data_IF_680092254740
#
_entry.id   IF_680092254740
#
_cell.length_a   1.000
_cell.length_b   1.000
_cell.length_c   1.000
_cell.angle_alpha   90.00
_cell.angle_beta   90.00
_cell.angle_gamma   90.00
#
_symmetry.space_group_name_H-M   'P 1'
#
loop_
_entity.id
_entity.type
_entity.pdbx_description
1 polymer ?
#
# COMPACT_ATOMS: atom_id res chain seq x y z
N UNK A 1 -7.01 6.75 10.18
CA UNK A 1 -7.69 5.93 11.18
C UNK A 1 -6.06 5.19 11.05
N UNK A 2 -5.75 5.19 12.24
CA UNK A 2 -3.95 4.41 12.36
C UNK A 2 -4.71 3.45 12.82
N UNK A 3 -4.42 2.43 11.69
CA UNK A 3 -4.56 0.62 11.70
C UNK A 3 -3.15 0.09 12.34
N UNK A 4 -3.13 -0.34 13.46
CA UNK A 4 -1.96 -1.32 13.89
C UNK A 4 -1.45 -2.34 12.75
N UNK A 5 -0.04 -1.96 12.85
CA UNK A 5 1.15 -2.28 11.26
C UNK A 5 0.91 -3.42 11.25
N UNK A 6 1.20 -4.05 11.63
CA UNK A 6 0.73 -5.87 11.85
C UNK A 6 -0.70 -6.14 11.19
N UNK A 7 -1.80 -5.79 10.99
CA UNK A 7 -3.13 -5.78 10.88
C UNK A 7 -2.78 -4.87 9.45
N UNK A 8 -2.69 -3.93 9.35
CA UNK A 8 -2.50 -3.21 7.96
C UNK A 8 -1.39 -4.26 7.02
N UNK A 9 -0.03 -4.18 7.20
CA UNK A 9 0.70 -5.53 6.67
C UNK A 9 0.20 -6.82 5.80
N UNK A 10 -1.03 -7.86 6.75
CA UNK A 10 -1.58 -8.24 6.62
C UNK A 10 -2.74 -8.12 5.59
N UNK A 11 -3.24 -6.87 5.70
CA UNK A 11 -4.63 -6.45 4.97
C UNK A 11 -4.48 -5.92 3.68
N UNK A 12 -3.27 -5.55 3.38
CA UNK A 12 -2.21 -5.15 2.15
C UNK A 12 -1.45 -5.71 1.67
N UNK A 13 -1.52 -6.77 0.64
CA UNK A 13 -0.42 -6.93 -0.13
C UNK A 13 0.06 -5.88 -1.08
N UNK A 14 1.03 -5.50 -0.55
CA UNK A 14 1.97 -4.06 -1.55
C UNK A 14 1.95 -4.73 -2.89
N UNK A 15 2.17 -6.01 -3.94
CA UNK A 15 2.02 -6.16 -4.55
C UNK A 15 0.53 -6.03 -5.47
N UNK A 16 -0.56 -6.22 -4.67
CA UNK A 16 -1.83 -6.25 -5.06
C UNK A 16 -2.83 -4.66 -5.07
N UNK A 17 -2.01 -3.54 -4.27
CA UNK A 17 -1.89 -2.43 -4.26
C UNK A 17 -1.71 -1.54 -6.03
N UNK A 18 -1.36 -2.37 -6.64
CA UNK A 18 -1.26 -1.83 -8.37
C UNK A 18 -2.38 -2.43 -9.10
N UNK A 19 -3.56 -2.53 -8.36
CA UNK A 19 -4.77 -2.31 -9.26
C UNK A 19 -4.98 -1.24 -10.11
N UNK A 20 -4.58 0.12 -9.32
CA UNK A 20 -4.34 1.27 -10.12
C UNK A 20 -3.65 1.33 -11.69
N UNK A 21 -2.45 1.14 -10.98
CA UNK A 21 -1.76 0.56 -12.24
C UNK A 21 -2.49 0.39 -13.33
N UNK A 22 -2.47 -1.20 -13.31
CA UNK A 22 -3.44 -2.26 -13.85
C UNK A 22 -4.36 -1.64 -14.82
N UNK A 23 -5.20 -0.82 -13.94
CA UNK A 23 -6.27 -0.52 -14.55
C UNK A 23 -5.80 1.36 -15.45
N UNK A 24 -4.75 1.58 -15.18
CA UNK A 24 -4.64 2.53 -15.76
C UNK A 24 -3.77 2.47 -17.41
N UNK A 25 -2.90 1.45 -17.13
CA UNK A 25 -2.41 0.07 -18.15
C UNK A 25 -3.92 0.06 -19.54
N UNK A 26 -4.67 -0.82 -18.54
CA UNK A 26 -5.95 -1.08 -19.51
C UNK A 26 -6.44 0.00 -20.40
N UNK A 27 -6.70 0.95 -19.33
CA UNK A 27 -7.75 2.26 -19.82
C UNK A 27 -7.12 2.60 -21.32
N UNK A 28 -5.22 2.69 -20.91
CA UNK A 28 -4.62 3.55 -22.01
C UNK A 28 -4.50 2.49 -23.69
N UNK A 29 -4.51 0.99 -23.23
CA UNK A 29 -4.56 0.13 -24.54
C UNK A 29 -5.60 0.31 -25.01
N UNK A 30 -7.15 0.49 -24.24
CA UNK A 30 -8.18 0.81 -24.69
C UNK A 30 -8.63 2.10 -25.64
N UNK A 31 -8.00 3.04 -25.35
CA UNK A 31 -7.71 4.62 -25.73
C UNK A 31 -7.14 4.14 -27.16
N UNK A 32 -5.52 3.69 -27.29
CA UNK A 32 -5.05 3.87 -28.18
C UNK A 32 -5.89 2.39 -29.17
N UNK A 33 -6.48 1.06 -28.47
CA UNK A 33 -7.55 0.18 -29.56
C UNK A 33 -8.77 1.61 -30.46
N UNK A 34 -9.34 2.20 -29.46
CA UNK A 34 -10.60 2.50 -29.94
C UNK A 34 -9.73 3.65 -30.98
N UNK A 35 -8.68 4.48 -30.79
CA UNK A 35 -8.00 5.23 -31.67
C UNK A 35 -7.61 5.20 -32.97
N UNK A 36 -7.12 4.08 -32.99
CA UNK A 36 -5.87 3.54 -33.70
C UNK A 36 -6.44 1.86 -34.84
N UNK A 37 -7.09 1.09 -33.97
CA UNK A 37 -7.46 -0.23 -34.58
C UNK A 37 -8.43 -0.69 -35.19
N UNK A 38 -9.56 0.31 -35.61
CA UNK A 38 -10.51 -0.08 -36.49
C UNK A 38 -11.71 -1.14 -35.73
N UNK A 39 -11.24 -1.07 -34.67
CA UNK A 39 -11.59 -2.76 -34.31
C UNK A 39 -11.17 -4.06 -34.45
N UNK A 40 -9.62 -3.59 -35.43
CA UNK A 40 -9.48 -5.10 -35.78
C UNK A 40 -8.43 -5.73 -34.48
N UNK A 41 -8.72 -6.96 -33.96
CA UNK A 41 -7.87 -7.49 -33.12
C UNK A 41 -6.71 -7.90 -33.65
N UNK A 42 -6.22 -7.91 -34.82
CA UNK A 42 -4.68 -8.28 -35.30
C UNK A 42 -3.78 -7.10 -35.21
N UNK A 43 -4.78 -5.95 -34.88
CA UNK A 43 -3.53 -4.95 -34.95
C UNK A 43 -3.36 -4.18 -33.68
N UNK A 44 -4.13 -4.56 -32.73
CA UNK A 44 -3.73 -4.21 -31.57
C UNK A 44 -2.42 -3.70 -30.93
N UNK A 45 -2.04 -5.27 -30.68
CA UNK A 45 -0.63 -5.08 -30.07
C UNK A 45 0.93 -4.64 -31.17
N UNK A 46 0.20 -4.61 -32.41
CA UNK A 46 0.99 -3.42 -33.17
C UNK A 46 0.84 -2.11 -32.92
N UNK A 47 0.08 -1.76 -33.02
CA UNK A 47 -0.21 -0.30 -32.49
C UNK A 47 0.06 0.16 -31.06
N UNK A 48 -0.70 -0.44 -29.93
CA UNK A 48 0.59 -0.42 -29.09
C UNK A 48 1.45 -0.18 -28.64
N UNK A 49 2.31 -1.00 -29.22
CA UNK A 49 4.03 -1.41 -29.12
C UNK A 49 4.63 0.12 -30.24
N UNK A 50 3.69 -0.03 -31.26
CA UNK A 50 4.26 1.52 -31.89
C UNK A 50 4.54 2.49 -30.98
N UNK A 51 3.51 2.83 -30.37
CA UNK A 51 3.04 4.62 -30.06
C UNK A 51 4.01 4.21 -28.81
N UNK A 52 3.82 3.31 -28.06
CA UNK A 52 4.85 3.00 -26.53
C UNK A 52 6.25 3.36 -26.89
N UNK A 53 6.66 3.21 -28.67
CA UNK A 53 8.03 3.13 -29.15
C UNK A 53 8.33 4.58 -29.35
N UNK A 54 7.11 5.48 -29.80
CA UNK A 54 6.62 6.83 -30.18
C UNK A 54 7.11 7.44 -28.78
N UNK A 55 6.21 7.36 -27.92
CA UNK A 55 6.23 7.99 -27.08
C UNK A 55 7.34 7.76 -26.07
N UNK A 56 8.10 6.84 -26.00
CA UNK A 56 9.55 7.23 -25.55
C UNK A 56 10.26 7.80 -25.92
N UNK A 57 10.44 7.49 -27.72
CA UNK A 57 11.02 8.56 -28.40
C UNK A 57 11.03 9.70 -28.41
N UNK A 58 9.48 10.56 -27.72
CA UNK A 58 9.30 12.22 -28.44
C UNK A 58 9.21 12.28 -26.50
N UNK A 59 9.65 11.67 -25.33
CA UNK A 59 9.73 11.84 -23.98
C UNK A 59 8.26 12.14 -23.58
N UNK A 60 7.21 12.09 -24.23
CA UNK A 60 6.31 12.33 -23.93
C UNK A 60 5.40 11.05 -23.13
N UNK A 61 6.22 9.73 -22.80
CA UNK A 61 5.94 8.65 -22.11
C UNK A 61 5.55 8.74 -20.18
N UNK A 62 5.84 10.23 -20.04
CA UNK A 62 5.64 10.86 -18.51
C UNK A 62 5.55 12.42 -18.73
N UNK A 63 4.75 13.32 -19.52
CA UNK A 63 3.75 14.26 -19.14
C UNK A 63 2.70 14.17 -18.33
N UNK A 64 2.28 13.72 -18.35
CA UNK A 64 0.32 13.78 -18.14
C UNK A 64 -0.10 13.02 -16.61
N UNK A 65 0.61 11.85 -16.02
CA UNK A 65 0.45 10.99 -15.04
C UNK A 65 1.76 10.47 -14.32
N UNK A 66 2.63 11.80 -14.10
CA UNK A 66 3.88 11.17 -13.03
C UNK A 66 3.24 10.96 -11.68
N UNK A 67 3.98 9.67 -11.44
CA UNK A 67 4.02 8.74 -10.01
C UNK A 67 4.77 9.89 -9.51
N UNK A 68 6.03 10.65 -9.58
CA UNK A 68 6.25 11.82 -8.73
C UNK A 68 5.08 12.61 -8.18
N UNK A 69 4.32 13.07 -9.19
CA UNK A 69 3.19 13.92 -8.26
C UNK A 69 2.23 13.67 -7.73
N UNK A 70 1.63 12.32 -7.99
CA UNK A 70 1.01 11.86 -6.88
C UNK A 70 1.53 11.45 -5.77
N UNK A 71 3.05 11.01 -5.81
CA UNK A 71 3.68 10.50 -4.39
C UNK A 71 3.94 12.00 -3.73
N UNK A 72 4.22 13.24 -4.77
CA UNK A 72 4.17 14.53 -3.89
C UNK A 72 2.53 14.89 -3.28
N UNK A 73 1.62 15.01 -3.71
CA UNK A 73 0.42 14.71 -3.33
C UNK A 73 0.09 13.51 -2.09
N UNK A 74 0.54 12.68 -2.08
CA UNK A 74 0.36 11.21 -0.99
C UNK A 74 1.30 11.92 0.26
N UNK A 75 2.30 12.10 0.17
CA UNK A 75 3.87 12.98 1.23
C UNK A 75 3.07 14.37 1.93
N UNK A 76 2.22 15.19 1.14
CA UNK A 76 1.63 15.95 1.46
C UNK A 76 0.53 16.10 2.04
N UNK A 77 -0.75 15.34 1.92
CA UNK A 77 -1.89 14.39 3.02
C UNK A 77 -1.15 14.05 3.87
N UNK A 78 0.44 13.04 4.02
CA UNK A 78 0.90 12.36 4.65
C UNK A 78 0.92 13.51 6.33
N UNK A 79 1.80 14.14 5.32
CA UNK A 79 2.19 15.60 6.53
C UNK A 79 0.97 16.50 7.45
N UNK A 80 -0.36 16.22 6.61
CA UNK A 80 -1.12 16.82 7.28
C UNK A 80 -2.00 15.61 7.97
N UNK A 81 -1.57 14.71 8.33
CA UNK A 81 -2.15 13.96 9.23
C UNK A 81 -1.45 13.84 10.62
N UNK A 82 -2.08 14.17 12.28
CA UNK A 82 -1.38 14.34 13.28
C UNK A 82 -0.37 13.15 13.62
N UNK A 83 0.90 13.09 13.85
CA UNK A 83 1.54 12.16 14.30
C UNK A 83 1.08 11.23 15.09
N UNK A 84 0.59 9.99 15.30
CA UNK A 84 -0.33 9.09 16.17
C UNK A 84 0.84 8.38 16.35
N UNK A 85 1.24 8.34 17.57
CA UNK A 85 2.28 7.55 18.46
C UNK A 85 1.94 6.04 18.18
N UNK A 86 2.63 4.99 18.62
CA UNK A 86 2.72 3.69 18.96
C UNK A 86 1.40 3.42 19.43
N UNK A 87 0.88 2.41 19.40
CA UNK A 87 -0.13 1.93 19.76
C UNK A 87 0.48 1.11 21.31
N UNK A 88 -0.07 1.64 22.58
CA UNK A 88 -0.28 0.78 23.62
C UNK A 88 -1.56 0.58 23.89
N UNK A 89 -1.55 -1.09 24.65
CA UNK A 89 -2.31 -1.68 25.21
C UNK A 89 -1.80 -1.82 26.84
N UNK A 90 -3.10 -1.37 27.46
CA UNK A 90 -2.89 -1.30 28.45
C UNK A 90 -2.81 -2.71 29.35
N UNK A 91 -2.12 -3.07 30.13
CA UNK A 91 -2.32 -4.36 31.48
C UNK A 91 -3.84 -4.65 31.38
N UNK A 92 -4.48 -3.46 32.33
CA UNK A 92 -5.59 -4.07 32.77
C UNK A 92 -6.80 -4.32 31.54
N UNK A 93 -6.66 -3.86 30.10
CA UNK A 93 -6.96 -4.26 28.99
C UNK A 93 -6.92 -5.44 28.94
N UNK A 94 -6.17 -6.14 28.63
CA UNK A 94 -5.52 -7.21 28.03
C UNK A 94 -5.97 -8.33 29.17
N UNK A 95 -5.87 -8.35 30.70
CA UNK A 95 -6.60 -8.85 31.78
C UNK A 95 -8.43 -8.95 31.65
N UNK A 96 -8.58 -8.34 31.35
CA UNK A 96 -9.87 -8.07 31.20
C UNK A 96 -10.72 -8.43 30.10
N UNK A 97 -10.14 -8.23 29.10
CA UNK A 97 -10.14 -8.91 28.11
C UNK A 97 -9.15 -10.41 27.40
N UNK A 98 -8.46 -11.22 27.77
CA UNK A 98 -7.85 -12.46 27.77
C UNK A 98 -8.23 -12.85 26.63
N UNK A 99 -9.52 -13.26 26.11
CA UNK A 99 -10.17 -13.75 25.12
C UNK A 99 -10.27 -13.24 23.60
N UNK A 100 -9.74 -12.00 23.81
CA UNK A 100 -10.11 -10.96 22.60
C UNK A 100 -8.69 -10.66 22.18
N UNK A 101 -7.49 -10.96 23.67
CA UNK A 101 -6.35 -10.44 23.29
C UNK A 101 -5.62 -11.74 22.62
N UNK A 102 -6.11 -12.62 23.12
CA UNK A 102 -5.04 -13.92 22.47
C UNK A 102 -5.61 -14.37 21.10
N UNK A 103 -6.73 -13.56 20.54
CA UNK A 103 -7.48 -13.74 19.35
C UNK A 103 -7.02 -12.79 18.17
N UNK A 104 -6.70 -11.33 19.15
CA UNK A 104 -5.79 -11.04 18.42
C UNK A 104 -4.50 -11.00 18.34
N UNK A 105 -3.38 -11.93 19.00
CA UNK A 105 -1.86 -12.44 18.67
C UNK A 105 -1.95 -13.40 18.03
N UNK A 106 -3.39 -14.08 17.91
CA UNK A 106 -3.14 -15.57 16.80
C UNK A 106 -3.44 -14.53 15.58
N UNK A 107 -4.39 -13.76 15.08
CA UNK A 107 -3.90 -12.55 13.94
C UNK A 107 -2.64 -12.29 14.35
N UNK A 108 -1.93 -11.46 13.46
CA UNK A 108 -0.22 -11.13 13.53
C UNK A 108 0.51 -12.01 14.24
N UNK A 109 0.30 -13.30 14.56
CA UNK A 109 1.27 -13.87 14.88
C UNK A 109 3.00 -14.29 13.79
N UNK A 110 2.75 -13.90 12.71
CA UNK A 110 4.30 -13.17 12.37
C UNK A 110 5.01 -12.19 12.50
N UNK A 111 4.18 -11.57 12.99
CA UNK A 111 4.74 -10.12 13.77
C UNK A 111 5.42 -10.31 15.31
N UNK A 112 5.05 -11.62 15.87
CA UNK A 112 5.46 -11.99 17.66
C UNK A 112 6.46 -12.44 17.84
N UNK A 113 7.18 -12.33 16.24
CA UNK A 113 8.69 -12.78 16.51
C UNK A 113 9.79 -12.80 17.42
N UNK A 114 10.12 -13.97 17.71
CA UNK A 114 11.53 -13.19 19.32
C UNK A 114 12.84 -12.60 18.82
N UNK A 115 12.73 -10.96 19.09
CA UNK A 115 13.92 -10.27 19.20
C UNK A 115 13.69 -9.39 19.46
N UNK A 116 14.78 -8.32 20.77
CA UNK A 116 14.42 -7.09 21.21
C UNK A 116 14.06 -6.31 20.29
N UNK A 117 12.87 -4.93 20.20
CA UNK A 117 12.77 -3.88 19.71
C UNK A 117 12.61 -4.34 18.07
N UNK A 118 11.48 -5.79 17.76
CA UNK A 118 11.39 -5.67 16.54
C UNK A 118 10.58 -4.88 15.89
N UNK A 119 9.24 -5.55 16.83
CA UNK A 119 7.61 -5.12 16.31
C UNK A 119 6.85 -4.62 18.02
N UNK A 120 7.79 -4.82 18.84
CA UNK A 120 6.92 -4.34 20.28
C UNK A 120 8.01 -4.56 21.49
N UNK A 121 7.66 -4.31 22.59
CA UNK A 121 7.79 -4.24 23.93
C UNK A 121 7.03 -3.91 25.00
N UNK A 122 7.94 -4.69 25.95
CA UNK A 122 7.01 -4.36 27.43
C UNK A 122 7.53 -3.25 28.39
N UNK A 123 6.66 -2.32 29.24
CA UNK A 123 7.11 -1.45 29.89
C UNK A 123 6.82 -1.75 31.16
N UNK A 124 7.51 -1.59 32.56
CA UNK A 124 7.71 -1.59 33.52
C UNK A 124 6.33 -2.18 34.25
N UNK A 125 5.32 -1.14 33.70
CA UNK A 125 3.75 -1.69 34.47
C UNK A 125 2.95 -2.95 33.63
N UNK A 126 4.13 -3.64 32.48
CA UNK A 126 2.77 -4.97 32.23
C UNK A 126 2.06 -4.35 30.85
N UNK A 127 2.14 -2.73 30.65
CA UNK A 127 1.35 -3.05 28.92
C UNK A 127 2.43 -3.06 28.31
N UNK A 128 1.79 -3.17 26.59
CA UNK A 128 2.62 -3.57 25.70
C UNK A 128 2.19 -3.00 24.39
N UNK A 129 2.91 -2.07 23.79
CA UNK A 129 3.64 -1.01 23.32
C UNK A 129 3.67 -1.53 21.63
N UNK A 130 3.00 -1.29 20.59
CA UNK A 130 3.80 -1.52 19.17
C UNK A 130 4.13 -0.57 18.62
N UNK A 131 5.54 -0.64 18.10
CA UNK A 131 5.66 0.19 16.98
C UNK A 131 5.03 0.44 15.58
N UNK A 132 4.62 1.09 15.98
CA UNK A 132 3.58 1.16 14.51
C UNK A 132 4.01 2.27 13.05
N UNK A 133 5.47 2.97 13.88
CA UNK A 133 6.10 3.92 12.71
C UNK A 133 7.05 3.44 12.01
N UNK A 134 7.54 2.08 11.40
CA UNK A 134 8.05 1.34 11.01
C UNK A 134 8.03 1.57 9.42
#
# INVERSE_FOLDING_TARGET
MSAHAAIQHRLVNGKSCHAEEQERIFNAVTNITRATSSNKPGHIIGNVFLRIQAEKKMGAYHSENTVPKQQAHISKLDKSVPSLGNTVVPFSTITNHSSSWQAHLERISDFLVVGKDVWWTSNEEGDIEFFDSI
#
